data_IF_786450191570
#
_entry.id   IF_786450191570
#
_cell.length_a   1.000
_cell.length_b   1.000
_cell.length_c   1.000
_cell.angle_alpha   90.00
_cell.angle_beta   90.00
_cell.angle_gamma   90.00
#
_symmetry.space_group_name_H-M   'P 1'
#
loop_
_entity.id
_entity.type
_entity.pdbx_description
1 polymer ?
#
# COMPACT_ATOMS: atom_id res chain seq x y z
N UNK A 1 -38.38 -23.71 13.81
CA UNK A 1 -38.44 -23.68 11.99
C UNK A 1 -37.20 -22.57 11.75
N UNK A 2 -36.55 -23.27 10.77
CA UNK A 2 -35.69 -22.26 10.06
C UNK A 2 -36.60 -22.30 8.63
N UNK A 3 -36.34 -20.85 7.96
CA UNK A 3 -37.46 -20.50 7.28
C UNK A 3 -36.63 -21.79 6.26
N UNK A 4 -37.39 -21.71 4.53
CA UNK A 4 -36.97 -22.51 3.64
C UNK A 4 -35.21 -21.78 3.16
N UNK A 5 -34.21 -22.92 2.85
CA UNK A 5 -32.95 -22.25 2.80
C UNK A 5 -31.70 -23.12 2.67
N UNK A 6 -30.75 -22.56 2.41
CA UNK A 6 -29.15 -23.15 2.70
C UNK A 6 -28.52 -22.10 3.46
N UNK A 7 -27.18 -22.86 4.06
CA UNK A 7 -26.40 -21.80 4.24
C UNK A 7 -25.08 -22.34 3.72
N UNK A 8 -23.72 -21.23 3.86
CA UNK A 8 -22.80 -21.51 2.99
C UNK A 8 -21.70 -21.37 4.10
N UNK A 9 -20.73 -22.25 4.63
CA UNK A 9 -19.43 -21.52 5.61
C UNK A 9 -18.60 -21.36 4.33
N UNK A 10 -18.24 -19.82 5.08
CA UNK A 10 -17.28 -19.17 4.58
C UNK A 10 -16.11 -19.93 5.20
N UNK A 11 -14.53 -19.45 4.06
CA UNK A 11 -13.33 -19.99 4.60
C UNK A 11 -12.91 -19.16 6.18
N UNK A 12 -13.87 -18.09 7.12
CA UNK A 12 -13.50 -17.66 7.90
C UNK A 12 -14.38 -19.04 9.01
N UNK A 13 -15.11 -19.35 8.77
CA UNK A 13 -15.50 -20.77 9.46
C UNK A 13 -14.90 -21.65 9.40
N UNK A 14 -13.49 -21.79 9.07
CA UNK A 14 -12.23 -22.94 9.62
C UNK A 14 -12.06 -22.97 10.79
N UNK A 15 -12.47 -23.76 11.84
CA UNK A 15 -11.78 -24.31 13.03
C UNK A 15 -12.35 -24.07 13.66
N UNK A 16 -14.06 -23.56 13.30
CA UNK A 16 -14.82 -22.76 14.33
C UNK A 16 -15.72 -23.96 14.70
N UNK A 17 -16.24 -24.43 15.98
CA UNK A 17 -17.15 -25.06 16.48
C UNK A 17 -18.49 -25.21 15.81
N UNK A 18 -19.08 -26.24 16.16
CA UNK A 18 -20.31 -26.51 15.11
C UNK A 18 -21.71 -25.92 16.66
N UNK A 19 -21.23 -26.05 17.47
CA UNK A 19 -22.33 -24.51 18.71
C UNK A 19 -22.08 -23.05 17.68
N UNK A 20 -21.14 -22.14 17.48
CA UNK A 20 -20.79 -21.50 16.74
C UNK A 20 -21.55 -21.25 15.20
N UNK A 21 -21.34 -22.00 14.34
CA UNK A 21 -21.47 -22.29 13.30
C UNK A 21 -23.57 -22.19 14.02
N UNK A 22 -24.01 -22.95 14.64
CA UNK A 22 -25.71 -22.81 14.92
C UNK A 22 -26.04 -22.07 15.21
N UNK A 23 -25.10 -21.15 16.21
CA UNK A 23 -25.04 -19.68 16.75
C UNK A 23 -25.59 -18.72 15.22
N UNK A 24 -24.36 -18.61 14.67
CA UNK A 24 -24.57 -17.89 13.10
C UNK A 24 -25.93 -18.09 12.19
N UNK A 25 -25.82 -19.33 12.40
CA UNK A 25 -27.01 -19.64 11.67
C UNK A 25 -28.65 -19.01 12.14
N UNK A 26 -28.78 -18.93 13.59
CA UNK A 26 -29.50 -19.14 14.35
C UNK A 26 -29.52 -16.97 13.86
N UNK A 27 -28.65 -16.33 13.76
CA UNK A 27 -28.11 -14.87 13.56
C UNK A 27 -29.43 -14.97 12.49
N UNK A 28 -28.56 -15.60 11.42
CA UNK A 28 -29.15 -15.64 10.08
C UNK A 28 -30.60 -15.18 9.90
N UNK A 29 -30.99 -16.31 10.43
CA UNK A 29 -32.61 -16.52 10.63
C UNK A 29 -33.12 -15.55 11.16
N UNK A 30 -32.76 -14.61 12.14
CA UNK A 30 -33.61 -13.87 12.76
C UNK A 30 -33.53 -12.68 12.03
N UNK A 31 -32.40 -12.08 11.40
CA UNK A 31 -32.21 -10.97 10.44
C UNK A 31 -33.33 -11.28 9.46
N UNK A 32 -33.33 -11.97 8.95
CA UNK A 32 -34.09 -12.61 7.66
C UNK A 32 -35.44 -12.20 7.93
N UNK A 33 -35.91 -12.89 9.05
CA UNK A 33 -37.09 -12.53 10.19
C UNK A 33 -37.47 -11.26 9.95
N UNK A 34 -36.97 -10.46 10.85
CA UNK A 34 -36.71 -9.00 10.85
C UNK A 34 -37.02 -8.40 9.62
N UNK A 35 -35.89 -8.48 8.41
CA UNK A 35 -36.19 -8.40 7.13
C UNK A 35 -37.44 -8.54 6.77
N UNK A 36 -37.80 -9.58 6.46
CA UNK A 36 -39.48 -9.61 6.21
C UNK A 36 -40.60 -8.91 7.00
N UNK A 37 -40.62 -8.83 7.88
CA UNK A 37 -41.81 -8.14 9.36
C UNK A 37 -41.48 -6.55 8.92
N UNK A 38 -40.53 -6.36 8.55
CA UNK A 38 -40.40 -4.48 7.92
C UNK A 38 -40.84 -4.32 6.65
N UNK A 39 -40.38 -5.42 5.90
CA UNK A 39 -41.08 -5.22 4.23
C UNK A 39 -42.39 -5.31 4.36
N UNK A 40 -43.21 -6.30 5.09
CA UNK A 40 -44.87 -6.16 5.15
C UNK A 40 -45.24 -4.78 5.76
N UNK A 41 -44.88 -4.33 6.82
CA UNK A 41 -44.93 -3.44 7.19
C UNK A 41 -44.74 -1.92 6.55
N UNK A 42 -43.68 -1.94 5.55
CA UNK A 42 -43.16 -0.52 5.04
C UNK A 42 -44.14 -0.24 3.52
N UNK A 43 -44.43 0.85 3.60
CA UNK A 43 -45.07 1.53 2.31
C UNK A 43 -43.24 1.89 0.77
N UNK A 44 -43.48 1.23 0.39
CA UNK A 44 -42.57 1.24 -0.98
C UNK A 44 -42.63 2.81 -1.59
N UNK A 45 -41.36 3.42 -1.94
CA UNK A 45 -39.73 2.67 -2.01
C UNK A 45 -39.14 2.87 0.11
N UNK A 46 -39.04 2.00 0.33
CA UNK A 46 -38.59 1.59 1.84
C UNK A 46 -36.91 1.20 2.04
N UNK A 47 -36.38 1.72 3.16
CA UNK A 47 -35.00 0.56 3.69
C UNK A 47 -35.80 -0.20 4.59
N UNK A 48 -35.49 -1.74 4.40
CA UNK A 48 -36.31 -2.63 5.39
C UNK A 48 -34.94 -3.12 5.72
N UNK A 49 -33.82 -2.93 5.56
CA UNK A 49 -32.19 -3.65 6.01
C UNK A 49 -30.95 -2.98 5.69
N UNK A 50 -30.09 -2.40 6.43
CA UNK A 50 -28.92 -1.57 5.70
C UNK A 50 -28.19 -2.62 6.41
N UNK A 51 -27.10 -2.93 5.65
CA UNK A 51 -26.09 -4.05 5.53
C UNK A 51 -25.33 -3.69 6.53
N UNK A 52 -24.51 -4.62 6.85
CA UNK A 52 -23.31 -4.26 7.95
C UNK A 52 -22.25 -2.90 7.47
N UNK A 53 -21.59 -2.19 8.75
CA UNK A 53 -21.10 -1.05 8.35
C UNK A 53 -19.72 -1.41 8.67
N UNK A 54 -18.35 -0.46 8.42
CA UNK A 54 -17.33 -1.05 8.03
C UNK A 54 -17.12 -1.85 9.56
N UNK A 55 -17.41 -1.07 10.99
CA UNK A 55 -16.79 -0.91 12.20
C UNK A 55 -17.71 -2.63 12.37
N UNK A 56 -19.11 -2.92 12.32
CA UNK A 56 -20.16 -4.10 12.79
C UNK A 56 -19.21 -5.10 11.94
N UNK A 57 -18.66 -4.98 10.36
CA UNK A 57 -18.00 -6.38 10.09
C UNK A 57 -16.79 -6.48 10.24
N UNK A 58 -15.90 -5.67 10.94
CA UNK A 58 -14.43 -5.70 11.68
C UNK A 58 -15.27 -6.42 12.99
N UNK A 59 -16.03 -6.44 13.41
CA UNK A 59 -16.78 -7.14 14.85
C UNK A 59 -17.11 -8.29 14.56
N UNK A 60 -17.37 -8.73 13.72
CA UNK A 60 -17.58 -10.15 12.93
C UNK A 60 -16.66 -10.90 12.14
N UNK A 61 -15.65 -10.23 11.75
CA UNK A 61 -14.74 -11.19 10.81
C UNK A 61 -13.37 -10.88 11.54
N UNK A 62 -13.47 -10.84 12.49
CA UNK A 62 -11.65 -9.73 13.58
C UNK A 62 -12.03 -10.59 14.62
N UNK A 63 -13.33 -10.12 15.50
CA UNK A 63 -12.83 -10.35 16.94
C UNK A 63 -13.26 -12.15 17.40
N UNK A 64 -12.40 -12.38 18.17
CA UNK A 64 -12.68 -13.63 18.64
C UNK A 64 -11.85 -13.70 20.21
N UNK A 65 -12.25 -14.68 20.95
CA UNK A 65 -12.42 -14.88 22.27
C UNK A 65 -11.06 -14.64 22.81
N UNK A 66 -9.87 -14.59 21.88
CA UNK A 66 -8.32 -14.31 22.72
C UNK A 66 -8.38 -12.45 22.46
N UNK A 67 -8.87 -11.83 21.87
CA UNK A 67 -9.01 -10.19 22.38
C UNK A 67 -9.61 -10.05 23.45
N UNK A 68 -8.50 -9.64 24.24
CA UNK A 68 -8.90 -8.95 25.44
C UNK A 68 -9.66 -7.71 25.96
N UNK A 69 -9.41 -6.89 24.99
CA UNK A 69 -10.53 -5.54 25.00
C UNK A 69 -10.94 -4.86 23.81
N UNK A 70 -12.16 -4.73 23.38
CA UNK A 70 -12.37 -3.61 21.78
C UNK A 70 -12.92 -2.43 22.65
N UNK A 71 -11.56 -1.23 22.27
CA UNK A 71 -11.97 -0.41 22.62
C UNK A 71 -12.65 0.99 21.84
N UNK A 72 -13.18 2.38 22.22
CA UNK A 72 -13.87 3.14 21.18
C UNK A 72 -13.61 3.90 21.60
N UNK A 73 -13.70 5.46 21.23
CA UNK A 73 -13.48 6.45 21.18
C UNK A 73 -14.30 7.34 21.21
N UNK A 74 -15.74 6.87 20.60
CA UNK A 74 -17.17 7.76 20.29
C UNK A 74 -17.65 7.05 21.16
N UNK A 75 -18.81 7.64 21.92
CA UNK A 75 -19.61 7.40 23.03
C UNK A 75 -21.37 6.56 22.06
N UNK A 76 -21.53 7.86 20.34
CA UNK A 76 -22.64 7.15 19.66
C UNK A 76 -22.30 5.61 19.36
N UNK A 77 -20.84 5.50 18.65
CA UNK A 77 -20.10 4.38 18.45
C UNK A 77 -20.33 3.12 19.29
N UNK A 78 -19.71 3.64 20.93
CA UNK A 78 -19.45 2.52 21.74
C UNK A 78 -21.35 1.75 22.09
N UNK A 79 -22.16 3.03 21.28
CA UNK A 79 -23.63 2.54 22.36
C UNK A 79 -24.25 1.42 21.17
N UNK A 80 -23.82 1.86 19.79
CA UNK A 80 -23.75 0.68 18.86
C UNK A 80 -23.31 -0.18 18.85
N UNK A 81 -21.92 -0.31 19.01
CA UNK A 81 -20.92 -1.48 19.30
C UNK A 81 -21.71 -2.71 20.49
N UNK A 82 -21.61 -1.71 21.65
CA UNK A 82 -22.41 -2.94 22.42
C UNK A 82 -23.66 -3.62 21.96
N UNK A 83 -24.52 -2.92 21.47
CA UNK A 83 -26.13 -3.41 20.89
C UNK A 83 -25.73 -4.09 19.84
N UNK A 84 -24.91 -4.18 19.22
CA UNK A 84 -24.31 -5.32 17.71
C UNK A 84 -23.51 -6.75 18.68
N UNK A 85 -22.41 -6.79 19.13
CA UNK A 85 -21.60 -7.31 20.12
C UNK A 85 -22.85 -8.22 20.75
N UNK A 86 -23.47 -7.98 21.39
CA UNK A 86 -24.82 -8.31 22.38
C UNK A 86 -25.61 -9.09 21.17
N UNK A 87 -25.61 -8.75 20.14
CA UNK A 87 -26.73 -9.60 19.02
C UNK A 87 -25.98 -11.03 18.84
N UNK A 88 -24.64 -10.64 18.18
CA UNK A 88 -24.47 -11.48 17.71
C UNK A 88 -22.72 -12.56 18.55
N UNK A 89 -22.42 -11.82 19.49
CA UNK A 89 -21.45 -12.37 20.43
C UNK A 89 -22.10 -11.88 21.67
N UNK A 90 -22.93 -12.22 22.37
CA UNK A 90 -22.89 -12.02 23.97
C UNK A 90 -21.79 -12.08 24.80
N UNK A 91 -21.16 -13.02 24.94
CA UNK A 91 -20.00 -13.27 25.57
C UNK A 91 -18.76 -11.81 25.94
N UNK A 92 -18.55 -11.42 24.35
CA UNK A 92 -17.68 -10.17 24.19
C UNK A 92 -18.22 -9.12 24.63
N UNK A 93 -19.34 -8.82 24.92
CA UNK A 93 -19.63 -7.42 25.55
C UNK A 93 -19.54 -6.94 26.18
N UNK A 94 -18.83 -7.33 27.30
CA UNK A 94 -17.85 -7.11 28.80
C UNK A 94 -16.49 -6.60 28.03
N UNK A 95 -15.87 -7.08 27.02
CA UNK A 95 -15.02 -6.48 26.26
C UNK A 95 -14.83 -5.21 25.76
N UNK A 96 -16.32 -5.20 25.24
CA UNK A 96 -16.23 -3.59 24.93
C UNK A 96 -15.88 -2.30 26.09
N UNK A 97 -15.10 -1.81 26.00
CA UNK A 97 -14.81 -0.39 26.55
C UNK A 97 -14.59 0.71 26.19
N UNK A 98 -15.48 1.80 26.36
CA UNK A 98 -15.11 3.26 25.99
C UNK A 98 -13.98 3.78 26.78
N UNK A 99 -12.97 4.42 25.48
CA UNK A 99 -11.92 4.75 25.68
C UNK A 99 -12.08 6.50 26.15
N UNK A 100 -11.67 6.95 27.86
CA UNK A 100 -12.06 8.09 28.02
C UNK A 100 -10.98 8.81 28.16
N UNK A 101 -9.42 8.34 27.97
CA UNK A 101 -8.73 9.74 28.25
C UNK A 101 -8.61 10.65 27.03
N UNK A 102 -7.66 11.70 27.70
CA UNK A 102 -7.35 12.64 26.73
C UNK A 102 -6.49 12.56 25.50
N UNK A 103 -5.62 11.63 25.57
CA UNK A 103 -4.95 11.50 24.86
C UNK A 103 -4.83 10.36 23.20
N UNK A 104 -5.04 10.69 22.23
CA UNK A 104 -5.65 10.29 21.11
C UNK A 104 -5.50 8.32 20.96
N UNK A 105 -7.13 7.88 20.69
CA UNK A 105 -6.57 6.02 21.10
C UNK A 105 -5.85 5.72 19.92
N UNK A 106 -5.42 6.03 19.07
CA UNK A 106 -4.56 5.41 18.25
C UNK A 106 -3.08 5.83 18.72
N UNK A 107 -2.41 6.77 19.33
CA UNK A 107 -1.54 7.76 20.04
C UNK A 107 -1.44 6.50 21.08
N UNK A 108 -1.93 6.45 22.07
CA UNK A 108 -2.17 5.93 23.27
C UNK A 108 -1.62 4.60 23.33
N UNK A 109 -2.00 3.50 22.05
CA UNK A 109 -1.53 2.57 21.85
C UNK A 109 -0.55 2.25 20.66
N UNK A 110 0.29 3.17 20.43
CA UNK A 110 1.60 3.35 19.28
C UNK A 110 0.97 2.54 18.07
N UNK A 111 0.15 2.92 17.79
CA UNK A 111 -0.62 2.38 16.40
C UNK A 111 -0.26 3.78 15.52
N UNK A 112 -0.44 4.51 15.59
CA UNK A 112 -0.16 5.75 14.54
C UNK A 112 1.35 5.74 14.68
N UNK A 113 2.74 5.80 14.86
CA UNK A 113 3.75 5.15 14.83
C UNK A 113 3.58 4.10 14.30
N UNK A 114 2.93 2.87 13.75
CA UNK A 114 3.53 1.67 13.20
C UNK A 114 2.38 2.17 11.65
N UNK A 115 1.44 2.94 11.58
CA UNK A 115 0.84 3.56 9.82
C UNK A 115 2.09 3.93 9.67
N UNK A 116 2.38 5.45 10.22
CA UNK A 116 3.39 6.35 9.66
C UNK A 116 5.02 5.12 9.07
N UNK A 117 5.14 4.19 9.78
CA UNK A 117 5.85 3.21 9.34
C UNK A 117 5.63 2.51 7.96
N UNK A 118 4.37 1.86 8.26
CA UNK A 118 3.79 1.00 7.14
C UNK A 118 3.62 1.82 5.54
N UNK A 119 3.55 3.15 5.71
CA UNK A 119 3.38 3.68 4.30
C UNK A 119 4.83 4.30 3.78
N UNK A 120 5.75 3.76 4.88
CA UNK A 120 7.39 3.91 4.01
C UNK A 120 7.53 2.30 3.45
N UNK A 121 7.87 3.00 2.24
CA UNK A 121 9.18 1.99 1.38
C UNK A 121 10.04 0.85 1.92
N UNK A 122 11.12 1.43 3.17
CA UNK A 122 12.07 0.57 3.55
C UNK A 122 11.31 0.78 5.44
N UNK A 123 11.73 -0.67 5.90
CA UNK A 123 11.47 -1.45 6.78
C UNK A 123 12.83 -1.40 7.72
N UNK A 124 12.79 -1.41 8.90
CA UNK A 124 14.12 -1.97 9.58
C UNK A 124 13.77 -2.99 10.16
N UNK A 125 14.21 -3.99 10.32
CA UNK A 125 14.75 -5.04 11.09
C UNK A 125 15.92 -5.34 12.07
N UNK A 126 15.37 -5.69 13.45
CA UNK A 126 15.93 -5.30 15.13
C UNK A 126 17.38 -5.85 14.41
N UNK A 127 17.97 -6.85 13.87
CA UNK A 127 19.38 -6.89 13.40
C UNK A 127 19.95 -6.23 12.89
N UNK A 128 19.57 -4.75 12.42
CA UNK A 128 20.28 -3.77 11.49
C UNK A 128 19.92 -3.77 10.40
N UNK A 129 19.33 -5.31 9.63
CA UNK A 129 19.21 -4.85 8.84
C UNK A 129 17.71 -3.80 7.80
N UNK A 130 17.14 -4.23 7.13
CA UNK A 130 16.01 -3.56 6.64
C UNK A 130 15.73 -4.51 5.14
N UNK A 131 14.50 -4.18 5.25
CA UNK A 131 13.72 -4.13 4.41
C UNK A 131 13.33 -3.14 2.82
N UNK A 132 13.69 -3.67 1.81
CA UNK A 132 12.61 -2.54 0.66
C UNK A 132 11.37 -3.00 0.09
N UNK A 133 10.16 -2.38 0.06
CA UNK A 133 8.98 -2.75 -0.59
C UNK A 133 8.31 -2.16 -1.14
N UNK A 134 8.56 -2.20 -2.92
CA UNK A 134 8.11 -1.76 -3.90
C UNK A 134 6.43 -2.45 -4.08
N UNK A 135 5.66 -1.91 -4.47
CA UNK A 135 4.83 -1.92 -4.74
C UNK A 135 4.50 -1.33 -6.37
N UNK A 136 4.51 -2.21 -7.59
CA UNK A 136 4.30 -1.91 -9.28
C UNK A 136 2.71 -2.15 -9.23
N UNK A 137 2.54 -1.83 -10.77
CA UNK A 137 1.19 -2.31 -11.42
C UNK A 137 1.02 -3.44 -11.02
N UNK A 138 2.23 -4.82 -11.74
CA UNK A 138 1.79 -5.78 -11.81
C UNK A 138 1.97 -6.47 -10.38
N UNK A 139 3.14 -6.12 -9.65
CA UNK A 139 3.58 -7.08 -8.84
C UNK A 139 4.23 -6.38 -7.66
N UNK A 140 4.08 -7.05 -6.44
CA UNK A 140 5.16 -6.38 -5.21
C UNK A 140 6.57 -6.77 -5.06
N UNK A 141 7.25 -6.31 -5.34
CA UNK A 141 8.85 -6.62 -5.09
C UNK A 141 9.19 -6.01 -3.40
N UNK A 142 9.97 -7.63 -2.43
CA UNK A 142 10.16 -7.15 -1.68
C UNK A 142 12.35 -7.76 -1.50
N UNK A 143 13.08 -6.39 -1.20
CA UNK A 143 14.75 -6.88 -0.93
C UNK A 143 14.96 -6.87 0.26
N UNK A 144 15.87 -7.88 0.46
CA UNK A 144 16.24 -7.74 2.03
C UNK A 144 17.49 -7.77 2.10
N UNK A 145 18.17 -6.54 2.94
CA UNK A 145 19.57 -6.03 3.11
C UNK A 145 20.06 -6.65 4.61
N UNK A 146 21.41 -6.89 4.64
CA UNK A 146 22.06 -7.09 6.11
C UNK A 146 22.12 -5.61 6.60
N UNK A 147 22.52 -4.48 5.88
CA UNK A 147 22.75 -3.26 6.51
C UNK A 147 24.33 -3.58 6.89
N UNK A 148 24.70 -2.57 7.47
CA UNK A 148 25.84 -2.36 8.43
C UNK A 148 26.72 -3.10 8.74
N UNK A 149 25.72 -4.42 9.74
CA UNK A 149 26.00 -5.62 10.46
C UNK A 149 26.45 -6.83 9.72
N UNK A 150 28.07 -6.83 9.10
CA UNK A 150 28.27 -7.79 8.57
C UNK A 150 29.16 -8.41 9.87
N UNK A 151 29.29 -9.72 10.16
CA UNK A 151 30.13 -10.23 10.56
C UNK A 151 31.87 -10.11 10.11
N UNK A 152 33.03 -10.03 10.31
CA UNK A 152 34.15 -10.32 9.85
C UNK A 152 34.25 -11.71 10.11
N UNK A 153 34.01 -12.39 8.45
CA UNK A 153 34.55 -14.11 8.53
C UNK A 153 33.71 -14.81 7.51
N UNK A 154 33.93 -15.96 7.05
CA UNK A 154 32.93 -16.30 6.19
C UNK A 154 32.30 -17.82 6.38
N UNK A 155 32.59 -18.42 7.78
CA UNK A 155 31.23 -19.29 8.72
C UNK A 155 30.22 -18.27 9.58
N UNK A 156 30.51 -16.79 9.55
CA UNK A 156 29.90 -16.37 10.63
C UNK A 156 29.32 -15.38 9.85
N UNK A 157 29.27 -15.40 8.23
CA UNK A 157 28.40 -14.49 7.35
C UNK A 157 27.72 -15.37 6.57
N UNK A 158 27.58 -16.70 6.55
CA UNK A 158 26.31 -17.37 6.04
C UNK A 158 25.00 -17.71 6.96
N UNK A 159 25.65 -17.76 8.37
CA UNK A 159 24.67 -17.90 9.92
C UNK A 159 24.11 -16.16 9.92
N UNK A 160 24.70 -15.27 10.02
CA UNK A 160 24.46 -13.73 9.91
C UNK A 160 23.20 -13.54 8.81
N UNK A 161 23.73 -14.07 7.40
CA UNK A 161 22.67 -14.05 6.33
C UNK A 161 21.77 -14.99 6.39
N UNK A 162 21.63 -16.19 6.96
CA UNK A 162 20.43 -16.83 7.45
C UNK A 162 19.60 -16.34 8.45
N UNK A 163 20.32 -15.81 9.56
CA UNK A 163 19.43 -15.35 10.91
C UNK A 163 18.65 -13.69 10.25
N UNK A 164 19.37 -13.29 9.46
CA UNK A 164 18.53 -12.09 8.97
C UNK A 164 17.19 -12.30 7.77
N UNK A 165 17.76 -13.22 7.31
CA UNK A 165 16.54 -13.67 5.98
C UNK A 165 15.23 -14.59 6.99
N UNK A 166 15.80 -15.47 7.98
CA UNK A 166 14.67 -15.41 8.69
C UNK A 166 13.75 -14.58 9.59
N UNK A 167 14.07 -13.41 10.42
CA UNK A 167 13.84 -12.28 10.56
C UNK A 167 13.14 -11.87 9.74
N UNK A 168 13.86 -11.60 8.15
CA UNK A 168 13.43 -10.91 7.44
C UNK A 168 11.88 -11.16 6.73
N UNK A 169 11.44 -12.85 6.84
CA UNK A 169 10.49 -13.59 6.41
C UNK A 169 9.29 -13.62 7.31
N UNK A 170 9.71 -13.11 8.64
CA UNK A 170 8.28 -12.84 9.95
C UNK A 170 8.22 -11.46 9.99
N UNK A 171 9.12 -10.38 9.20
CA UNK A 171 8.56 -9.44 9.03
C UNK A 171 7.77 -9.22 8.18
N UNK A 172 8.40 -9.36 6.70
CA UNK A 172 7.62 -9.76 5.39
C UNK A 172 5.97 -10.25 6.03
N UNK A 173 5.67 -11.41 6.37
CA UNK A 173 4.75 -11.74 6.76
C UNK A 173 3.66 -10.70 7.49
N UNK A 174 4.04 -9.69 8.59
CA UNK A 174 3.63 -9.14 8.92
C UNK A 174 2.72 -7.82 8.25
N UNK A 175 4.03 -6.96 7.19
CA UNK A 175 3.73 -6.44 6.64
C UNK A 175 3.63 -6.28 5.25
N UNK A 176 2.91 -7.73 4.58
CA UNK A 176 2.06 -8.15 3.76
C UNK A 176 0.72 -7.94 4.32
N UNK A 177 0.18 -8.42 5.95
CA UNK A 177 -0.80 -8.27 6.36
C UNK A 177 -0.96 -6.77 6.19
N UNK A 178 -0.49 -6.37 7.66
CA UNK A 178 -0.48 -4.99 7.69
C UNK A 178 -0.73 -3.74 6.30
N UNK A 179 -0.16 -3.60 5.45
CA UNK A 179 -0.22 -3.28 3.96
C UNK A 179 -1.57 -4.11 3.33
N UNK A 180 -1.98 -4.78 3.57
CA UNK A 180 -2.87 -5.67 2.84
C UNK A 180 -2.47 -5.49 1.09
N UNK A 181 -1.46 -6.29 1.44
CA UNK A 181 -0.14 -6.68 -0.11
C UNK A 181 -0.91 -8.28 -1.04
N UNK A 182 -1.80 -7.55 -2.04
CA UNK A 182 -2.15 -8.96 -2.77
C UNK A 182 -1.32 -8.76 -4.05
N UNK A 183 -2.13 -9.88 -5.19
CA UNK A 183 -1.39 -10.59 -6.21
C UNK A 183 -0.26 -11.16 -6.33
N UNK A 184 0.99 -11.04 -7.09
CA UNK A 184 2.33 -11.72 -6.97
C UNK A 184 2.81 -10.73 -5.84
N UNK A 185 3.71 -11.41 -5.42
CA UNK A 185 4.42 -10.83 -4.54
C UNK A 185 6.13 -11.80 -4.78
N UNK A 186 7.14 -10.97 -4.82
CA UNK A 186 8.54 -11.59 -5.32
C UNK A 186 9.32 -11.25 -4.51
N UNK A 187 9.88 -12.16 -3.55
CA UNK A 187 10.74 -11.59 -2.20
C UNK A 187 12.24 -11.92 -3.14
N UNK A 188 12.93 -11.15 -2.75
CA UNK A 188 14.52 -11.06 -2.88
C UNK A 188 15.37 -11.34 -1.69
N UNK A 189 15.60 -12.61 -1.45
CA UNK A 189 16.17 -12.70 -0.01
C UNK A 189 17.75 -12.93 -0.34
N UNK A 190 18.88 -12.66 0.48
CA UNK A 190 19.70 -12.41 0.81
C UNK A 190 20.52 -14.42 0.45
N UNK A 191 21.11 -14.34 -0.98
CA UNK A 191 21.73 -15.51 -1.34
C UNK A 191 22.26 -16.37 -0.11
N UNK A 192 21.47 -18.18 -0.01
CA UNK A 192 22.24 -18.64 1.13
C UNK A 192 22.78 -20.22 0.11
N UNK A 193 24.39 -20.15 0.55
CA UNK A 193 24.68 -21.42 0.38
C UNK A 193 24.03 -22.43 0.50
N UNK A 194 23.65 -22.99 1.43
CA UNK A 194 23.37 -23.93 2.26
C UNK A 194 21.65 -24.37 1.47
N UNK A 195 21.51 -25.56 1.20
CA UNK A 195 20.02 -25.53 1.03
C UNK A 195 19.80 -26.20 2.36
N UNK A 196 19.57 -26.62 3.46
CA UNK A 196 19.40 -26.87 4.49
C UNK A 196 18.71 -25.29 5.32
N UNK A 197 19.71 -24.13 5.00
CA UNK A 197 19.33 -22.84 5.28
C UNK A 197 17.90 -22.16 4.62
N UNK A 198 18.20 -22.38 3.40
CA UNK A 198 16.79 -21.91 2.08
C UNK A 198 15.86 -22.96 2.73
N UNK A 199 15.50 -23.83 3.23
CA UNK A 199 14.29 -24.66 3.94
C UNK A 199 13.95 -24.19 4.78
N UNK A 200 14.77 -24.26 5.84
CA UNK A 200 14.28 -23.27 7.02
C UNK A 200 13.75 -22.10 6.95
N UNK A 201 14.16 -21.06 6.34
CA UNK A 201 13.78 -19.69 5.37
C UNK A 201 12.46 -20.06 5.03
N UNK A 202 12.13 -20.75 4.15
CA UNK A 202 11.05 -21.13 3.62
C UNK A 202 9.64 -21.91 4.64
N UNK A 203 10.19 -22.72 5.40
CA UNK A 203 9.40 -23.26 6.75
C UNK A 203 8.91 -22.25 7.75
N UNK A 204 9.73 -21.27 7.87
CA UNK A 204 9.29 -19.84 8.87
C UNK A 204 8.60 -18.97 8.19
N UNK A 205 8.67 -18.45 7.00
CA UNK A 205 7.65 -18.28 5.93
C UNK A 205 6.41 -18.87 5.76
N UNK A 206 6.26 -20.20 5.58
CA UNK A 206 4.73 -20.92 5.64
C UNK A 206 4.20 -20.80 6.69
N UNK A 207 5.23 -20.72 8.19
CA UNK A 207 4.53 -20.42 9.80
C UNK A 207 3.89 -19.40 9.67
N UNK A 208 4.90 -18.31 9.33
CA UNK A 208 4.09 -16.91 9.59
C UNK A 208 3.15 -16.68 8.58
N UNK A 209 3.11 -16.96 7.49
CA UNK A 209 1.99 -17.34 6.85
C UNK A 209 0.14 -17.26 6.83
N UNK A 210 0.59 -18.87 8.45
CA UNK A 210 -0.69 -19.20 8.21
C UNK A 210 -1.76 -18.95 8.70
N UNK A 211 -1.33 -17.60 10.25
CA UNK A 211 -2.52 -16.86 10.64
C UNK A 211 -2.88 -15.92 9.63
N UNK A 212 -2.65 -15.98 8.21
CA UNK A 212 -3.30 -14.57 6.82
C UNK A 212 -4.67 -15.47 6.61
N UNK A 213 -5.94 -14.62 6.84
CA UNK A 213 -6.89 -15.14 6.81
C UNK A 213 -7.05 -14.89 4.96
N UNK A 214 -6.04 -14.22 4.02
CA UNK A 214 -6.20 -14.06 3.21
C UNK A 214 -5.68 -15.49 2.11
N UNK A 215 -5.76 -16.02 1.35
CA UNK A 215 -5.51 -17.00 0.60
C UNK A 215 -4.12 -16.79 0.14
N UNK A 216 -3.19 -17.91 0.63
CA UNK A 216 -1.98 -17.37 0.18
C UNK A 216 -1.43 -18.84 -0.79
N UNK A 217 -0.39 -18.47 -1.56
CA UNK A 217 0.12 -19.88 -2.53
C UNK A 217 1.70 -19.55 -2.50
N UNK A 218 2.74 -20.21 -1.44
CA UNK A 218 3.85 -20.11 -1.45
C UNK A 218 5.37 -20.97 -2.89
N UNK A 219 5.60 -20.63 -3.77
CA UNK A 219 6.48 -21.54 -4.68
C UNK A 219 7.78 -20.97 -4.01
N UNK A 220 8.84 -22.05 -3.54
CA UNK A 220 10.01 -22.00 -3.16
C UNK A 220 11.03 -21.61 -3.96
N UNK A 221 12.17 -21.06 -3.60
CA UNK A 221 13.18 -20.42 -4.65
C UNK A 221 13.22 -21.54 -5.70
N UNK A 222 13.15 -20.33 -6.96
CA UNK A 222 13.58 -20.67 -7.95
C UNK A 222 15.10 -20.62 -8.45
N UNK A 223 15.45 -21.27 -9.75
CA UNK A 223 16.77 -21.21 -10.14
C UNK A 223 17.52 -19.81 -10.16
N UNK A 224 16.51 -18.60 -10.51
CA UNK A 224 16.88 -17.54 -9.64
C UNK A 224 17.33 -16.72 -8.41
N UNK A 225 17.38 -17.95 -7.27
CA UNK A 225 17.23 -17.38 -5.88
C UNK A 225 15.83 -16.62 -5.16
N UNK A 226 15.16 -16.50 -6.30
CA UNK A 226 13.64 -15.95 -5.82
C UNK A 226 12.87 -16.63 -5.49
N UNK A 227 11.79 -16.15 -4.19
CA UNK A 227 10.80 -16.52 -3.75
C UNK A 227 9.52 -15.98 -4.00
N UNK A 228 8.71 -16.80 -4.85
CA UNK A 228 7.38 -15.92 -5.90
C UNK A 228 5.69 -16.82 -4.51
N UNK A 229 5.15 -15.72 -4.44
CA UNK A 229 4.41 -15.85 -3.63
C UNK A 229 2.58 -15.32 -4.19
N UNK A 230 1.91 -16.12 -4.30
CA UNK A 230 0.45 -15.12 -5.01
C UNK A 230 -0.54 -15.10 -3.43
N UNK A 231 -0.72 -13.98 -2.97
CA UNK A 231 -2.18 -13.95 -2.29
C UNK A 231 -3.33 -13.23 -2.76
N UNK A 232 -4.32 -13.55 -1.85
CA UNK A 232 -5.76 -12.96 -2.94
C UNK A 232 -5.81 -11.64 -2.75
N UNK A 233 -6.05 -10.66 -3.35
CA UNK A 233 -6.66 -9.29 -3.09
C UNK A 233 -7.65 -9.20 -3.02
N UNK A 234 -8.08 -8.82 -1.51
CA UNK A 234 -9.57 -8.83 -1.33
C UNK A 234 -9.99 -7.09 -0.97
N UNK A 235 -9.06 -5.75 -0.62
CA UNK A 235 -9.10 -4.59 -0.25
C UNK A 235 -7.80 -4.44 -1.06
N UNK A 236 -7.95 -2.63 -0.79
CA UNK A 236 -6.87 -1.91 -1.66
C UNK A 236 -5.30 -2.21 -1.03
N UNK A 237 -4.93 -1.65 -1.03
CA UNK A 237 -3.32 -1.73 -0.32
C UNK A 237 -3.39 -0.63 0.60
N UNK A 238 -2.98 -0.83 1.97
CA UNK A 238 -2.54 0.80 2.45
C UNK A 238 -2.56 1.85 2.12
N UNK A 239 -1.34 1.79 1.24
CA UNK A 239 -0.50 2.85 0.72
C UNK A 239 -1.82 3.21 -0.60
N UNK A 240 -2.59 2.57 -1.07
CA UNK A 240 -3.83 3.42 -1.80
C UNK A 240 -4.44 4.19 -1.65
N UNK A 241 -4.83 3.02 -0.01
CA UNK A 241 -5.75 3.89 0.74
C UNK A 241 -5.74 5.08 1.56
N UNK A 242 -4.50 5.44 1.73
CA UNK A 242 -4.25 6.88 2.87
C UNK A 242 -3.20 7.52 1.48
N UNK A 243 -2.85 7.07 0.26
CA UNK A 243 -2.08 8.57 -0.05
C UNK A 243 -2.51 8.45 -1.69
N UNK A 244 -2.75 9.43 -2.28
CA UNK A 244 -2.38 9.87 -3.49
C UNK A 244 -1.38 10.07 -4.66
N UNK A 245 -1.33 9.45 -5.52
CA UNK A 245 0.21 9.77 -6.45
C UNK A 245 0.65 11.30 -6.21
N UNK A 246 1.50 10.78 -6.82
CA UNK A 246 2.42 12.06 -6.43
C UNK A 246 2.36 13.08 -7.84
N UNK A 247 1.50 14.44 -7.66
CA UNK A 247 1.50 15.65 -8.86
C UNK A 247 2.42 15.54 -9.38
N UNK A 248 3.66 15.65 -9.10
CA UNK A 248 5.07 16.10 -9.93
C UNK A 248 4.96 14.33 -10.94
N UNK A 249 6.07 13.65 -9.76
CA UNK A 249 6.39 12.59 -11.16
C UNK A 249 5.31 11.55 -11.29
N UNK A 250 3.81 11.86 -11.05
CA UNK A 250 2.88 10.59 -11.45
C UNK A 250 3.05 9.33 -11.12
N UNK A 251 4.10 9.33 -9.67
CA UNK A 251 4.13 8.37 -9.11
C UNK A 251 5.69 7.07 -10.02
N UNK A 252 6.25 8.29 -10.89
CA UNK A 252 8.00 7.56 -11.41
C UNK A 252 8.91 7.71 -10.35
N UNK A 253 8.80 8.60 -9.68
CA UNK A 253 9.82 8.17 -8.51
C UNK A 253 11.06 9.52 -8.84
N UNK A 254 11.40 9.56 -10.44
CA UNK A 254 11.91 10.08 -11.48
C UNK A 254 11.65 11.37 -12.04
N UNK A 255 12.28 12.62 -12.15
CA UNK A 255 12.17 13.34 -13.27
C UNK A 255 13.37 13.31 -14.01
N UNK A 256 13.30 13.60 -15.53
CA UNK A 256 14.29 14.06 -16.57
C UNK A 256 14.74 14.75 -15.95
N UNK A 257 16.35 14.79 -16.16
CA UNK A 257 17.24 16.04 -15.58
C UNK A 257 17.02 17.26 -16.38
N UNK A 258 17.38 18.47 -15.80
CA UNK A 258 17.45 19.77 -16.24
C UNK A 258 18.29 19.90 -17.76
N UNK A 259 19.19 19.28 -17.86
CA UNK A 259 20.31 18.86 -19.12
C UNK A 259 19.27 18.16 -20.05
N UNK A 260 18.67 17.01 -19.71
CA UNK A 260 17.70 16.42 -20.53
C UNK A 260 16.75 17.56 -21.23
N UNK A 261 16.13 18.33 -20.59
CA UNK A 261 14.77 18.93 -20.99
C UNK A 261 15.66 20.02 -21.73
N UNK A 262 16.56 21.24 -21.27
CA UNK A 262 17.72 21.61 -22.19
C UNK A 262 17.79 21.02 -23.53
N UNK A 263 18.15 19.53 -23.80
CA UNK A 263 17.91 19.09 -25.30
C UNK A 263 16.74 18.99 -26.43
N UNK A 264 15.74 18.78 -25.10
CA UNK A 264 14.59 18.76 -25.94
C UNK A 264 13.83 20.17 -26.22
N UNK A 265 14.03 21.12 -25.32
CA UNK A 265 14.17 22.19 -25.92
C UNK A 265 14.54 22.76 -27.28
N UNK A 266 15.64 22.25 -27.35
CA UNK A 266 17.05 22.44 -28.76
C UNK A 266 16.09 21.78 -29.93
N UNK A 267 15.69 20.56 -29.76
CA UNK A 267 15.06 19.26 -30.32
C UNK A 267 13.61 20.09 -31.29
N UNK A 268 12.68 21.29 -30.26
CA UNK A 268 11.39 21.18 -30.04
C UNK A 268 11.78 22.38 -31.31
N UNK A 269 12.64 23.99 -30.95
CA UNK A 269 13.40 24.70 -31.66
C UNK A 269 13.59 24.38 -32.91
N UNK A 270 14.32 23.28 -33.50
CA UNK A 270 14.80 22.80 -34.50
C UNK A 270 13.30 22.48 -35.60
N UNK A 271 12.43 21.60 -34.39
CA UNK A 271 11.47 21.45 -35.14
C UNK A 271 10.03 22.88 -35.79
N UNK A 272 10.33 23.63 -34.87
CA UNK A 272 9.52 25.12 -35.27
C UNK A 272 10.41 25.61 -36.12
N UNK A 273 11.55 25.99 -36.16
CA UNK A 273 12.43 26.76 -37.34
C UNK A 273 11.70 26.13 -38.72
N UNK A 274 11.79 25.11 -38.96
CA UNK A 274 11.56 24.35 -39.89
C UNK A 274 9.82 24.48 -40.49
N UNK A 275 8.83 24.60 -39.24
CA UNK A 275 7.58 25.00 -39.61
C UNK A 275 7.26 26.12 -39.84
N UNK A 276 8.12 27.06 -39.80
CA UNK A 276 7.62 28.74 -39.34
C UNK A 276 8.05 29.46 -41.26
N UNK A 277 8.62 28.65 -42.01
CA UNK A 277 9.70 29.31 -43.39
C UNK A 277 9.09 30.77 -43.44
N UNK A 278 9.55 31.65 -42.98
CA UNK A 278 9.55 32.93 -43.69
C UNK A 278 8.68 34.02 -43.18
N UNK A 279 8.41 33.84 -42.34
CA UNK A 279 7.36 34.73 -41.06
C UNK A 279 8.24 35.29 -40.08
N UNK A 280 8.85 36.58 -40.21
CA UNK A 280 10.03 36.94 -39.35
C UNK A 280 9.32 37.30 -37.73
N UNK A 281 9.89 35.64 -37.15
CA UNK A 281 10.14 35.88 -35.50
C UNK A 281 10.80 37.17 -35.34
N UNK A 282 10.20 38.13 -34.16
CA UNK A 282 10.83 38.78 -34.07
C UNK A 282 10.79 39.18 -32.64
N UNK A 283 10.73 38.03 -31.32
CA UNK A 283 10.85 38.00 -30.40
C UNK A 283 9.96 36.58 -29.65
N UNK A 284 10.52 35.31 -29.53
CA UNK A 284 10.58 34.22 -28.74
C UNK A 284 10.67 34.16 -27.11
N UNK A 285 9.36 34.18 -26.70
CA UNK A 285 9.48 33.88 -25.06
C UNK A 285 9.41 32.69 -24.71
N UNK A 286 10.24 31.85 -24.24
CA UNK A 286 10.39 30.54 -23.40
C UNK A 286 10.28 30.49 -21.81
N UNK A 287 9.02 29.83 -21.61
CA UNK A 287 8.41 29.72 -20.66
C UNK A 287 8.76 28.38 -20.23
N UNK A 288 9.68 28.26 -18.66
CA UNK A 288 10.18 26.95 -18.27
C UNK A 288 9.94 27.21 -16.74
N UNK A 289 10.89 25.88 -16.21
CA UNK A 289 11.34 25.90 -14.32
C UNK A 289 12.34 26.55 -14.48
N UNK A 290 12.45 27.38 -13.45
CA UNK A 290 13.59 27.76 -13.20
C UNK A 290 15.12 27.20 -13.12
N UNK A 291 14.90 26.13 -12.42
CA UNK A 291 16.25 24.95 -12.40
C UNK A 291 16.47 24.68 -13.75
N UNK A 292 15.62 24.50 -14.74
CA UNK A 292 16.03 24.25 -16.21
C UNK A 292 16.38 25.12 -16.80
N UNK A 293 15.71 26.82 -16.36
CA UNK A 293 16.74 28.31 -16.93
C UNK A 293 17.75 28.30 -16.16
N UNK A 294 18.12 27.99 -15.36
CA UNK A 294 19.46 27.84 -14.70
C UNK A 294 20.52 26.72 -15.65
N UNK A 295 20.07 26.14 -15.91
CA UNK A 295 20.79 25.25 -16.72
C UNK A 295 21.04 25.48 -17.95
N UNK A 296 20.30 26.21 -18.77
CA UNK A 296 20.36 26.68 -20.17
C UNK A 296 21.10 28.55 -19.91
N UNK A 297 21.10 28.90 -18.59
CA UNK A 297 22.22 29.93 -18.85
C UNK A 297 23.73 29.58 -17.98
N UNK A 298 24.01 28.70 -17.75
CA UNK A 298 25.16 28.10 -16.87
C UNK A 298 25.83 26.58 -17.35
N UNK A 299 24.87 25.69 -16.89
CA UNK A 299 26.09 24.65 -17.86
C UNK A 299 25.77 24.09 -19.29
N UNK A 300 24.64 24.57 -19.67
CA UNK A 300 24.19 24.24 -21.30
C UNK A 300 24.28 25.47 -21.90
N UNK A 301 25.14 26.64 -21.58
CA UNK A 301 25.15 27.70 -22.63
C UNK A 301 25.34 27.36 -23.86
N UNK A 302 26.09 26.39 -24.32
CA UNK A 302 26.17 26.04 -25.63
C UNK A 302 24.78 26.00 -26.67
N UNK A 303 23.93 24.54 -25.88
CA UNK A 303 22.38 24.55 -26.09
C UNK A 303 21.66 25.85 -26.20
N UNK A 304 21.72 26.92 -25.63
CA UNK A 304 21.10 28.20 -25.51
C UNK A 304 21.25 28.60 -26.69
N UNK A 305 22.96 28.73 -27.33
CA UNK A 305 23.13 29.56 -28.50
C UNK A 305 22.30 28.72 -29.81
N UNK A 306 22.91 27.54 -29.41
CA UNK A 306 21.88 27.01 -30.95
C UNK A 306 20.43 27.26 -30.88
N UNK A 307 19.80 27.04 -30.07
CA UNK A 307 18.76 27.17 -29.82
C UNK A 307 18.09 28.75 -30.41
N UNK A 308 19.21 29.78 -30.20
CA UNK A 308 18.89 31.00 -30.23
C UNK A 308 19.35 31.30 -32.41
N UNK A 309 20.33 30.43 -32.78
CA UNK A 309 20.55 30.53 -33.97
C UNK A 309 19.44 29.87 -34.85
N UNK A 310 18.45 28.77 -34.10
CA UNK A 310 17.45 28.11 -34.66
C UNK A 310 15.90 29.38 -34.65
N UNK A 311 15.80 29.99 -33.83
CA UNK A 311 14.24 31.13 -33.56
C UNK A 311 14.31 32.26 -33.23
N UNK A 312 15.82 32.61 -33.34
CA UNK A 312 16.56 34.48 -33.04
C UNK A 312 16.41 34.57 -31.17
N UNK A 313 16.86 35.83 -31.41
CA UNK A 313 16.25 35.97 -29.82
C UNK A 313 15.77 35.46 -29.24
N UNK A 314 15.72 34.95 -27.36
CA UNK A 314 14.91 34.48 -26.70
C UNK A 314 14.87 34.76 -25.58
N UNK A 315 13.63 35.19 -24.75
CA UNK A 315 13.43 35.59 -23.67
C UNK A 315 12.85 34.80 -23.14
N UNK A 316 13.81 34.17 -22.03
CA UNK A 316 13.68 33.16 -20.74
C UNK A 316 13.40 33.74 -19.67
N UNK A 317 11.61 33.06 -19.61
CA UNK A 317 11.00 33.37 -18.65
C UNK A 317 10.73 32.30 -17.72
N UNK A 318 11.31 32.43 -16.47
CA UNK A 318 11.53 31.12 -15.25
C UNK A 318 10.16 31.30 -14.56
N UNK A 319 9.02 30.26 -14.50
CA UNK A 319 8.15 30.23 -13.75
C UNK A 319 8.07 28.54 -12.86
N UNK A 320 8.21 28.82 -11.37
CA UNK A 320 8.04 28.09 -10.53
C UNK A 320 6.98 26.67 -10.58
N UNK A 321 5.86 27.23 -11.53
CA UNK A 321 4.88 26.58 -11.56
C UNK A 321 4.80 25.91 -12.69
N UNK A 322 5.51 25.94 -13.24
CA UNK A 322 5.76 25.11 -14.22
C UNK A 322 6.53 23.86 -14.06
N UNK A 323 5.89 22.63 -14.52
CA UNK A 323 6.53 21.49 -14.32
C UNK A 323 7.96 21.20 -14.78
N UNK A 324 8.89 20.73 -14.26
CA UNK A 324 10.39 20.54 -14.50
C UNK A 324 10.71 20.13 -16.56
N UNK A 325 9.66 19.12 -16.59
CA UNK A 325 9.89 18.60 -17.87
C UNK A 325 8.55 19.07 -18.88
N UNK A 326 8.21 20.53 -18.44
CA UNK A 326 7.60 21.57 -19.23
C UNK A 326 8.00 22.34 -19.99
N UNK A 327 7.92 23.23 -21.18
CA UNK A 327 8.09 23.93 -21.46
C UNK A 327 7.33 24.58 -22.46
N UNK A 328 7.04 26.18 -22.49
CA UNK A 328 5.89 26.21 -23.54
C UNK A 328 7.27 28.13 -24.40
N UNK A 329 7.27 27.38 -25.88
CA UNK A 329 7.35 28.65 -26.91
C UNK A 329 6.22 29.79 -26.86
N UNK A 330 6.30 30.40 -26.61
CA UNK A 330 5.14 31.71 -26.90
C UNK A 330 5.56 32.56 -28.30
N UNK A 331 5.64 33.18 -29.12
CA UNK A 331 5.83 33.59 -30.77
C UNK A 331 5.43 35.24 -30.56
N UNK A 332 5.99 36.65 -30.15
CA UNK A 332 5.14 37.69 -30.67
C UNK A 332 5.81 38.54 -31.98
#
# INVERSE_FOLDING_TARGET
DVPSGGFIVRTAGTGTTEADLREDARYLVRTWRDIRRSAERAKSPALVHRDLDLVQRILRDQVSDDFTAIRVDSEEEYLGIVEFVNRIQPNLVKRVKLYTREEPILEAYGVQAEIEKAIKPRVWLRSGGYLVINQTEALVAIDVNTGKFVGRGGSRLEDTITRTNLEAVEEIARQIRLRDLGGIIVLDLIDMEERRNRQRVMTTLQDALRDDKSPTKVLSFNDFGLVIMTRKRVKQSLERTLCSPCPYCQGSSLVKSPQTICYEILEEARRLSRSMNGDGIKQTMLRLNPEVARALQTTERDVMVEIEDYLGSIDVTSDPHVHQEQFDFAFL
#
